data_IF_706640971966
#
_entry.id   IF_706640971966
#
_cell.length_a   1.000
_cell.length_b   1.000
_cell.length_c   1.000
_cell.angle_alpha   90.00
_cell.angle_beta   90.00
_cell.angle_gamma   90.00
#
_symmetry.space_group_name_H-M   'P 1'
#
loop_
_entity.id
_entity.type
_entity.pdbx_description
1 polymer ?
#
# COMPACT_ATOMS: atom_id res chain seq x y z
N UNK A 1 -5.73 0.48 3.52
CA UNK A 1 -4.59 0.39 3.59
C UNK A 1 -3.69 1.59 3.23
N UNK A 2 -2.93 2.29 3.93
CA UNK A 2 -2.22 3.59 4.13
C UNK A 2 -1.87 3.62 2.57
N UNK A 3 -1.66 4.47 1.54
CA UNK A 3 -1.71 4.29 0.19
C UNK A 3 0.00 3.81 0.00
N UNK A 4 -0.03 3.72 -1.53
CA UNK A 4 1.41 2.90 -2.44
C UNK A 4 2.58 4.09 -1.61
N UNK A 5 2.40 5.07 -1.18
CA UNK A 5 3.71 6.10 -1.42
C UNK A 5 3.81 5.62 -0.06
N UNK A 6 3.27 5.73 0.79
CA UNK A 6 3.55 5.82 2.35
C UNK A 6 3.82 4.16 2.56
N UNK A 7 3.40 3.13 1.86
CA UNK A 7 4.51 1.54 1.89
C UNK A 7 5.73 1.91 1.57
N UNK A 8 5.99 2.56 0.66
CA UNK A 8 7.65 2.68 -0.01
C UNK A 8 8.33 3.07 1.17
N UNK A 9 7.86 4.56 1.37
CA UNK A 9 8.76 4.95 2.43
C UNK A 9 8.89 4.41 3.84
N UNK A 10 7.79 3.72 4.18
CA UNK A 10 8.21 3.06 5.09
C UNK A 10 9.59 1.87 4.78
N UNK A 11 9.28 0.87 3.71
CA UNK A 11 10.23 0.25 3.62
C UNK A 11 11.59 0.75 3.06
N UNK A 12 11.26 1.97 2.55
CA UNK A 12 13.11 2.69 2.44
C UNK A 12 13.55 2.63 3.69
N UNK A 13 12.57 3.21 5.01
CA UNK A 13 13.32 3.58 6.10
C UNK A 13 13.76 2.44 6.44
N UNK A 14 13.02 0.97 6.24
CA UNK A 14 13.15 -0.34 7.01
C UNK A 14 15.00 -0.70 6.52
N UNK A 15 14.90 -0.63 4.70
CA UNK A 15 16.10 -0.79 4.12
C UNK A 15 17.50 0.28 4.33
N UNK A 16 17.18 1.31 5.09
CA UNK A 16 18.06 2.43 4.98
C UNK A 16 18.62 2.89 3.51
N UNK A 17 17.57 2.93 2.47
CA UNK A 17 17.67 3.47 0.84
C UNK A 17 16.81 4.71 1.20
N UNK A 18 17.98 5.37 -0.05
CA UNK A 18 16.50 6.88 -0.69
C UNK A 18 16.39 5.79 -2.05
N UNK A 19 15.15 6.28 -2.36
CA UNK A 19 14.03 5.91 -3.50
C UNK A 19 14.67 5.90 -4.74
N UNK A 20 15.95 5.86 -5.18
CA UNK A 20 16.81 5.78 -6.56
C UNK A 20 17.93 4.85 -6.04
N UNK A 21 17.73 4.32 -4.80
CA UNK A 21 18.52 3.15 -4.35
C UNK A 21 17.91 1.92 -4.37
N UNK A 22 16.37 1.83 -4.21
CA UNK A 22 15.17 1.10 -4.23
C UNK A 22 14.99 0.05 -5.04
N UNK A 23 15.04 -1.38 -5.53
CA UNK A 23 14.71 -1.77 -6.79
C UNK A 23 13.30 -1.54 -6.82
N UNK A 24 12.71 -1.49 -7.46
CA UNK A 24 11.53 -1.20 -8.25
C UNK A 24 10.89 -2.83 -7.86
N UNK A 25 11.21 -4.09 -7.77
CA UNK A 25 10.39 -4.98 -7.15
C UNK A 25 10.37 -5.66 -5.91
N UNK A 26 10.94 -4.96 -5.09
CA UNK A 26 10.83 -4.42 -3.66
C UNK A 26 10.01 -3.35 -3.34
N UNK A 27 9.71 -2.46 -4.17
CA UNK A 27 8.74 -1.23 -3.51
C UNK A 27 7.61 -1.66 -4.50
N UNK A 28 7.50 -2.09 -5.53
CA UNK A 28 5.63 -3.04 -5.46
C UNK A 28 5.97 -4.28 -4.49
N UNK A 29 6.80 -4.94 -3.39
CA UNK A 29 6.67 -6.41 -2.90
C UNK A 29 5.91 -5.10 -1.88
N UNK A 30 6.38 -3.14 -1.49
CA UNK A 30 5.72 -3.25 -0.45
C UNK A 30 4.45 -2.90 -0.62
N UNK A 31 3.59 -2.87 -1.57
CA UNK A 31 1.98 -2.97 -2.25
C UNK A 31 1.75 -4.04 -1.32
N UNK A 32 2.69 -5.12 -0.97
CA UNK A 32 1.88 -6.52 -0.30
C UNK A 32 0.65 -6.54 -1.36
N UNK A 33 -0.34 -7.45 -0.85
CA UNK A 33 -1.67 -7.93 -1.71
C UNK A 33 -2.68 -7.29 -2.54
N UNK A 34 -2.23 -5.70 -2.35
CA UNK A 34 -2.88 -4.60 -2.47
C UNK A 34 -3.48 -4.51 -4.43
N UNK A 35 -2.54 -4.96 -5.11
CA UNK A 35 -2.10 -5.26 -6.47
C UNK A 35 -3.56 -5.97 -6.98
N UNK A 36 -4.02 -6.61 -5.87
CA UNK A 36 -5.13 -7.40 -6.29
C UNK A 36 -6.35 -6.80 -6.11
N UNK A 37 -6.44 -5.89 -5.77
CA UNK A 37 -7.97 -5.48 -5.37
C UNK A 37 -8.12 -4.16 -6.53
N UNK A 38 -7.37 -4.08 -7.84
CA UNK A 38 -6.82 -3.56 -8.87
C UNK A 38 -8.01 -4.62 -9.83
N UNK A 39 -8.18 -5.75 -9.97
CA UNK A 39 -8.84 -6.83 -10.38
C UNK A 39 -9.30 -7.57 -9.93
N UNK A 40 -8.81 -8.43 -9.04
CA UNK A 40 -9.77 -9.83 -8.49
C UNK A 40 -9.16 -9.72 -6.72
N UNK A 41 -10.39 -8.38 -6.54
CA UNK A 41 -10.46 -8.13 -5.14
C UNK A 41 -10.52 -9.53 -3.88
N UNK A 42 -11.24 -10.58 -4.41
CA UNK A 42 -11.42 -11.63 -3.65
C UNK A 42 -9.67 -12.09 -3.12
N UNK A 43 -8.34 -11.99 -4.10
CA UNK A 43 -7.25 -12.83 -3.51
C UNK A 43 -7.26 -11.10 -2.73
N UNK A 44 -7.54 -10.38 -2.80
CA UNK A 44 -6.96 -9.31 -1.91
C UNK A 44 -7.32 -9.06 -0.53
N UNK A 45 -8.68 -9.32 -0.71
CA UNK A 45 -9.27 -9.24 0.64
C UNK A 45 -9.02 -10.78 1.90
N UNK A 46 -8.69 -11.52 1.01
CA UNK A 46 -8.18 -12.96 1.58
C UNK A 46 -6.58 -13.14 2.01
N UNK A 47 -6.10 -12.16 1.18
CA UNK A 47 -4.39 -12.06 1.78
C UNK A 47 -4.04 -11.11 2.83
N UNK A 48 -5.47 -10.21 2.94
CA UNK A 48 -5.62 -9.33 4.17
C UNK A 48 -6.41 -9.81 5.38
N UNK A 49 -7.12 -10.30 5.90
CA UNK A 49 -8.34 -10.52 6.10
C UNK A 49 -7.53 -11.69 7.00
N UNK A 50 -7.81 -13.30 7.02
CA UNK A 50 -7.65 -14.17 7.34
C UNK A 50 -5.95 -15.29 7.91
N UNK A 51 -5.38 -14.79 6.64
CA UNK A 51 -3.70 -15.71 6.15
C UNK A 51 -2.55 -14.91 6.01
N UNK A 52 -2.66 -13.43 6.60
CA UNK A 52 -1.74 -12.63 5.70
C UNK A 52 -0.15 -13.28 6.40
N UNK A 53 -0.20 -13.40 7.59
CA UNK A 53 0.94 -13.69 8.00
C UNK A 53 1.66 -15.47 7.49
N UNK A 54 0.87 -15.59 7.60
CA UNK A 54 0.92 -17.58 6.70
C UNK A 54 1.03 -17.54 5.69
N UNK A 55 0.64 -16.47 5.11
CA UNK A 55 0.95 -16.47 3.44
C UNK A 55 2.58 -16.25 3.42
N UNK A 56 3.04 -14.96 4.22
CA UNK A 56 3.82 -14.26 4.25
C UNK A 56 5.24 -15.42 4.45
N UNK A 57 4.91 -16.42 6.04
CA UNK A 57 6.05 -17.22 5.49
C UNK A 57 6.03 -18.37 4.59
N UNK A 58 4.79 -18.60 3.91
CA UNK A 58 4.89 -19.15 2.53
C UNK A 58 5.50 -18.69 0.91
N UNK A 59 5.72 -17.12 0.82
CA UNK A 59 6.07 -16.26 0.36
C UNK A 59 7.46 -16.31 0.40
N UNK A 60 8.19 -16.07 2.01
CA UNK A 60 9.85 -16.20 2.33
C UNK A 60 10.36 -17.43 1.70
N UNK A 61 9.15 -18.53 2.30
CA UNK A 61 10.21 -19.97 2.66
C UNK A 61 10.47 -20.49 0.98
N UNK A 62 9.16 -20.20 0.25
CA UNK A 62 9.08 -20.36 -1.69
C UNK A 62 9.94 -19.51 -1.90
N UNK A 63 10.76 -18.15 -2.15
CA UNK A 63 11.47 -17.21 -2.55
C UNK A 63 12.84 -17.71 -3.09
N UNK A 64 13.33 -18.24 -3.99
CA UNK A 64 14.62 -19.23 -4.43
C UNK A 64 15.28 -17.44 -5.15
N UNK A 65 15.23 -17.02 -5.92
CA UNK A 65 15.94 -15.72 -6.50
C UNK A 65 15.80 -14.40 -5.51
N UNK A 66 17.16 -13.42 -6.23
CA UNK A 66 17.20 -12.16 -5.17
C UNK A 66 16.10 -11.35 -5.80
N UNK A 67 15.01 -11.70 -7.07
CA UNK A 67 14.21 -10.80 -7.15
C UNK A 67 13.00 -11.32 -6.21
N UNK A 68 12.20 -12.81 -6.09
CA UNK A 68 11.41 -13.04 -5.63
C UNK A 68 11.96 -12.87 -3.56
N UNK A 69 12.74 -12.54 -3.34
CA UNK A 69 13.45 -12.22 -2.14
C UNK A 69 13.24 -10.63 -1.82
N UNK A 70 13.73 -9.98 -2.58
CA UNK A 70 13.16 -8.93 -2.66
C UNK A 70 11.73 -8.12 -2.46
N UNK A 71 11.19 -9.21 -2.84
CA UNK A 71 9.56 -8.96 -3.31
C UNK A 71 8.94 -9.12 -1.73
N UNK A 72 9.26 -10.59 -1.35
CA UNK A 72 9.17 -10.73 0.36
C UNK A 72 9.06 -9.92 0.88
N UNK A 73 10.92 -9.47 0.93
CA UNK A 73 10.93 -8.37 1.78
C UNK A 73 9.93 -7.30 1.96
N UNK A 74 9.83 -6.79 0.66
CA UNK A 74 9.06 -5.77 0.68
C UNK A 74 7.92 -5.94 1.19
N UNK A 75 6.80 -7.51 0.95
CA UNK A 75 5.68 -7.78 1.39
C UNK A 75 5.29 -7.52 3.23
N UNK A 76 6.69 -8.07 3.40
CA UNK A 76 6.94 -8.18 4.94
C UNK A 76 6.87 -6.55 5.31
N UNK A 77 7.51 -5.74 5.12
CA UNK A 77 7.58 -4.30 5.52
C UNK A 77 5.38 -3.86 5.61
N UNK A 78 4.90 -4.15 3.72
CA UNK A 78 3.67 -4.29 3.98
C UNK A 78 3.17 -4.78 5.32
N UNK A 79 2.70 -5.68 5.20
CA UNK A 79 1.81 -6.39 6.43
C UNK A 79 2.13 -5.76 8.10
N UNK A 80 3.63 -5.36 8.08
CA UNK A 80 3.99 -4.50 9.09
C UNK A 80 3.17 -3.40 9.34
N UNK A 81 3.64 -2.69 8.51
CA UNK A 81 2.54 -1.20 8.44
C UNK A 81 0.88 -1.29 8.98
N UNK A 82 0.86 -2.21 7.76
CA UNK A 82 -0.96 -2.01 7.90
C UNK A 82 -1.00 -2.74 9.15
N UNK A 83 -0.88 -3.61 10.17
CA UNK A 83 -0.84 -4.05 11.04
C UNK A 83 -0.59 -2.90 12.36
N UNK A 84 -0.02 -2.00 12.15
CA UNK A 84 0.38 -0.65 12.96
C UNK A 84 -0.65 0.33 12.45
N UNK A 85 -0.56 1.04 11.37
CA UNK A 85 -0.98 1.53 10.78
C UNK A 85 -2.78 1.97 10.92
N UNK A 86 -3.22 0.91 10.51
CA UNK A 86 -4.79 0.73 10.07
C UNK A 86 -5.72 1.13 11.45
N UNK A 87 -5.12 0.55 12.79
CA UNK A 87 -5.84 1.56 14.00
C UNK A 87 -6.37 2.79 14.30
N UNK A 88 -5.26 3.45 13.73
CA UNK A 88 -5.73 4.90 13.51
C UNK A 88 -6.49 5.64 12.29
N UNK A 89 -6.07 4.80 10.89
CA UNK A 89 -6.89 5.62 10.16
C UNK A 89 -7.92 4.97 10.14
N UNK A 90 -8.54 3.50 10.83
CA UNK A 90 -9.91 3.10 11.17
C UNK A 90 -10.67 4.27 12.28
N UNK A 91 -10.02 4.33 13.26
CA UNK A 91 -10.33 5.46 14.01
C UNK A 91 -11.16 6.76 13.60
N UNK A 92 -10.04 7.35 12.38
CA UNK A 92 -9.72 8.48 11.34
C UNK A 92 -10.83 8.36 10.46
N UNK A 93 -11.69 7.34 10.23
CA UNK A 93 -12.21 7.24 9.20
C UNK A 93 -13.72 6.20 9.00
N UNK A 94 -14.33 6.56 8.35
CA UNK A 94 -15.91 5.91 8.61
C UNK A 94 -16.69 5.27 7.47
N UNK A 95 -16.44 4.99 6.62
CA UNK A 95 -16.57 4.87 4.94
C UNK A 95 -15.36 4.42 3.59
N UNK A 96 -15.26 3.46 3.20
CA UNK A 96 -14.68 2.89 2.04
C UNK A 96 -14.06 4.13 1.47
N UNK A 97 -14.62 5.39 1.14
CA UNK A 97 -14.34 6.41 0.28
C UNK A 97 -13.71 7.25 1.37
N UNK A 98 -13.94 7.66 2.77
CA UNK A 98 -13.53 8.47 3.61
C UNK A 98 -11.43 7.58 4.10
N UNK A 99 -11.66 6.61 3.71
CA UNK A 99 -10.57 5.57 4.37
C UNK A 99 -9.34 6.03 2.85
N UNK A 100 -9.77 5.69 1.73
CA UNK A 100 -9.21 6.18 0.49
C UNK A 100 -8.57 7.65 0.67
N UNK A 101 -9.60 8.32 1.00
CA UNK A 101 -8.85 9.60 1.21
C UNK A 101 -7.91 10.50 1.79
N UNK A 102 -8.26 9.70 3.61
CA UNK A 102 -7.21 9.68 4.34
C UNK A 102 -6.06 9.05 3.99
N UNK A 103 -6.11 8.00 3.66
CA UNK A 103 -4.62 7.59 3.19
C UNK A 103 -3.88 8.28 1.86
N UNK A 104 -4.94 8.89 1.12
CA UNK A 104 -3.76 9.88 0.35
C UNK A 104 -3.45 10.50 0.50
N UNK A 105 -4.14 11.24 1.67
CA UNK A 105 -3.64 12.78 2.58
C UNK A 105 -2.15 12.32 3.48
N UNK A 106 -2.38 11.20 3.73
CA UNK A 106 -1.71 10.70 4.63
C UNK A 106 0.04 10.63 3.37
N UNK A 107 -0.21 10.20 2.66
CA UNK A 107 0.49 10.20 1.55
C UNK A 107 1.26 11.16 0.99
N UNK A 108 0.13 12.19 0.36
CA UNK A 108 0.59 13.38 0.10
C UNK A 108 1.32 14.16 1.22
N UNK A 109 1.35 14.06 2.38
CA UNK A 109 2.15 15.02 3.35
C UNK A 109 3.66 14.22 3.56
N UNK A 110 3.44 12.82 3.51
CA UNK A 110 4.92 11.83 3.60
C UNK A 110 5.90 12.07 2.24
N UNK A 111 4.92 11.94 1.18
CA UNK A 111 6.03 12.94 0.07
C UNK A 111 6.18 14.11 -0.10
N UNK A 112 6.22 14.97 0.36
CA UNK A 112 6.74 16.34 0.67
C UNK A 112 7.71 16.14 2.08
N UNK A 113 7.65 15.53 2.56
CA UNK A 113 8.00 15.84 4.04
C UNK A 113 9.34 14.53 3.99
N UNK A 114 9.12 13.23 3.51
CA UNK A 114 10.34 12.43 3.43
C UNK A 114 11.15 12.41 2.39
N UNK A 115 10.85 12.96 0.79
CA UNK A 115 10.71 12.77 -0.16
C UNK A 115 11.35 13.84 -0.91
N UNK A 116 10.54 14.72 -0.32
CA UNK A 116 10.60 16.36 -0.89
C UNK A 116 10.21 16.25 -2.08
N UNK A 117 9.16 16.12 -2.30
CA UNK A 117 8.11 15.69 -3.53
C UNK A 117 7.39 16.64 -3.65
N UNK A 118 6.25 17.01 -4.61
CA UNK A 118 5.04 17.20 -4.40
C UNK A 118 4.02 15.83 -5.60
N UNK A 119 3.07 16.20 -5.68
CA UNK A 119 2.17 15.33 -6.07
C UNK A 119 2.26 15.00 -8.22
N UNK A 120 2.59 16.06 -8.06
CA UNK A 120 3.25 16.27 -9.28
C UNK A 120 4.58 14.79 -10.01
N UNK A 121 4.99 14.59 -8.89
CA UNK A 121 5.97 13.33 -9.14
C UNK A 121 5.17 12.33 -9.38
N UNK A 122 6.09 11.64 -10.33
CA UNK A 122 5.43 10.40 -11.17
C UNK A 122 5.90 9.21 -10.20
N UNK A 123 5.77 8.86 -9.10
CA UNK A 123 5.95 7.91 -8.51
C UNK A 123 6.06 6.30 -8.46
N UNK A 124 4.99 6.20 -9.43
CA UNK A 124 4.12 5.10 -9.94
C UNK A 124 5.95 4.71 -10.89
N UNK A 125 6.39 5.18 -11.54
CA UNK A 125 7.46 5.10 -12.00
C UNK A 125 8.53 3.54 -11.16
N UNK A 126 8.37 3.71 -10.14
CA UNK A 126 9.27 3.17 -9.02
C UNK A 126 8.38 1.82 -8.55
N UNK A 127 7.13 1.60 -9.28
CA UNK A 127 6.38 0.39 -9.24
C UNK A 127 6.56 -0.74 -10.22
N UNK A 128 7.30 -0.12 -11.36
CA UNK A 128 7.02 -1.14 -12.69
C UNK A 128 8.25 -1.71 -12.77
N UNK A 129 7.94 -2.91 -12.67
CA UNK A 129 9.00 -3.85 -13.28
C UNK A 129 8.69 -4.41 -14.64
N UNK A 130 9.95 -5.21 -14.90
CA UNK A 130 10.24 -5.62 -16.14
C UNK A 130 9.40 -7.56 -16.08
N UNK A 131 9.35 -7.68 -17.38
CA UNK A 131 8.66 -9.23 -17.21
C UNK A 131 9.32 -9.84 -17.22
N UNK A 132 10.26 -9.91 -16.77
CA UNK A 132 11.13 -11.37 -16.34
C UNK A 132 10.67 -11.68 -14.87
N UNK A 133 10.90 -10.45 -14.14
CA UNK A 133 10.18 -10.19 -12.99
C UNK A 133 9.22 -10.61 -12.43
N UNK A 134 7.88 -9.84 -13.19
CA UNK A 134 6.64 -9.79 -13.18
C UNK A 134 5.95 -11.87 -13.60
N UNK A 135 7.58 -12.35 -13.80
CA UNK A 135 7.07 -13.85 -14.48
C UNK A 135 7.47 -14.91 -13.33
N UNK A 136 9.22 -14.48 -12.47
CA UNK A 136 9.24 -14.62 -11.10
C UNK A 136 7.78 -14.56 -9.99
N UNK A 137 7.48 -13.28 -9.80
CA UNK A 137 6.53 -13.03 -8.69
C UNK A 137 5.43 -13.70 -9.11
N UNK A 138 4.71 -14.49 -10.31
CA UNK A 138 4.01 -15.27 -10.68
C UNK A 138 3.68 -16.80 -10.46
N UNK A 139 4.95 -16.94 -11.10
CA UNK A 139 5.77 -17.97 -10.38
C UNK A 139 5.84 -18.60 -8.82
N UNK A 140 5.84 -17.36 -7.91
CA UNK A 140 6.47 -17.17 -6.43
C UNK A 140 4.83 -17.14 -5.94
N UNK A 141 3.67 -16.95 -6.19
CA UNK A 141 2.66 -16.34 -6.22
C UNK A 141 2.09 -17.96 -6.12
N UNK A 142 2.24 -18.64 -7.23
CA UNK A 142 1.89 -20.26 -7.55
C UNK A 142 2.16 -20.91 -5.98
N UNK A 143 3.75 -21.25 -6.22
CA UNK A 143 4.05 -21.85 -5.28
C UNK A 143 3.50 -21.35 -3.60
N UNK A 144 3.18 -20.37 -3.23
CA UNK A 144 3.15 -19.93 -1.64
C UNK A 144 1.29 -20.23 -2.17
N UNK A 145 0.58 -19.91 -2.69
CA UNK A 145 -0.73 -20.40 -2.40
C UNK A 145 -1.02 -21.87 -2.56
N UNK A 146 -0.29 -22.51 -3.31
CA UNK A 146 -0.21 -24.21 -3.02
C UNK A 146 0.01 -24.54 -1.68
N UNK A 147 1.10 -24.29 -1.35
CA UNK A 147 1.73 -24.52 0.30
C UNK A 147 0.50 -23.79 1.15
N UNK A 148 0.57 -22.28 1.39
CA UNK A 148 -0.37 -22.15 2.50
C UNK A 148 -1.78 -22.22 2.65
N UNK A 149 -2.63 -22.55 1.11
CA UNK A 149 -3.88 -22.75 0.98
C UNK A 149 -3.94 -24.10 0.32
N UNK A 150 -3.34 -24.51 0.06
CA UNK A 150 -3.67 -26.11 -0.52
C UNK A 150 -4.20 -25.46 -2.52
N UNK A 151 -4.29 -24.27 -2.37
CA UNK A 151 -5.39 -24.24 -3.60
C UNK A 151 -4.19 -23.87 -5.22
N UNK A 152 -4.73 -24.14 -6.11
CA UNK A 152 -4.24 -23.80 -7.74
C UNK A 152 -4.41 -22.61 -7.74
N UNK A 153 -3.28 -21.77 -8.02
CA UNK A 153 -3.18 -20.51 -8.33
C UNK A 153 -3.09 -19.98 -9.97
N UNK A 154 -3.72 -19.48 -10.37
CA UNK A 154 -3.14 -18.79 -12.21
C UNK A 154 -2.77 -17.99 -12.17
N UNK A 155 -1.34 -17.94 -12.74
CA UNK A 155 -0.38 -17.20 -12.88
C UNK A 155 -0.65 -15.65 -13.50
N UNK A 156 -2.05 -15.78 -14.38
CA UNK A 156 -2.81 -15.03 -15.09
C UNK A 156 -3.11 -13.50 -14.30
N UNK A 157 -3.23 -14.33 -13.11
CA UNK A 157 -4.04 -13.34 -12.01
C UNK A 157 -3.32 -12.27 -11.53
N UNK A 158 -1.61 -12.45 -10.94
CA UNK A 158 -1.22 -11.50 -10.70
C UNK A 158 -0.72 -11.01 -12.20
N UNK A 159 -0.40 -11.12 -12.95
CA UNK A 159 -0.04 -10.51 -14.48
C UNK A 159 -1.04 -9.61 -15.11
N UNK A 160 -2.52 -10.06 -14.84
CA UNK A 160 -3.73 -8.72 -14.93
C UNK A 160 -3.81 -8.06 -13.58
N UNK A 161 -3.42 -8.27 -12.17
CA UNK A 161 -3.51 -7.47 -11.63
C UNK A 161 -2.59 -6.15 -11.69
N UNK A 162 -1.51 -6.78 -11.53
CA UNK A 162 -0.21 -5.88 -12.12
C UNK A 162 -0.40 -4.78 -13.02
N UNK A 163 -0.97 -5.01 -14.08
CA UNK A 163 -0.94 -4.51 -15.23
C UNK A 163 -2.54 -3.39 -14.86
N UNK A 164 -3.10 -3.92 -13.90
CA UNK A 164 -4.52 -3.30 -14.28
C UNK A 164 -4.31 -2.09 -12.71
N UNK A 165 -3.17 -2.28 -11.56
CA UNK A 165 -2.69 -1.53 -10.99
C UNK A 165 -2.17 -0.29 -11.17
N UNK A 166 -1.16 -0.73 -12.44
CA UNK A 166 -0.13 -0.02 -12.91
C UNK A 166 -0.75 1.30 -14.07
N UNK A 167 -1.92 0.50 -14.74
CA UNK A 167 -2.79 1.27 -15.66
C UNK A 167 -3.89 2.36 -15.00
N UNK A 168 -4.20 2.00 -13.50
CA UNK A 168 -5.22 2.77 -12.94
C UNK A 168 -4.69 3.91 -11.89
N UNK A 169 -3.20 3.74 -11.40
CA UNK A 169 -2.36 4.86 -10.99
C UNK A 169 -2.24 5.70 -11.55
N UNK A 170 -1.73 5.20 -12.89
CA UNK A 170 -1.48 6.06 -14.13
C UNK A 170 -2.46 6.86 -14.35
N UNK A 171 -3.76 6.43 -14.60
CA UNK A 171 -4.73 7.04 -14.96
C UNK A 171 -5.36 7.94 -13.71
N UNK A 172 -4.94 7.83 -12.86
CA UNK A 172 -5.30 8.96 -11.15
C UNK A 172 -4.26 10.01 -11.36
N UNK A 173 -3.12 9.49 -11.81
CA UNK A 173 -2.15 10.55 -11.81
C UNK A 173 -2.46 11.76 -12.74
N UNK A 174 -2.75 12.43 -12.55
CA UNK A 174 -3.59 13.87 -13.37
C UNK A 174 -2.78 15.44 -13.22
N UNK A 175 -0.88 15.42 -12.62
CA UNK A 175 -0.62 16.36 -12.05
C UNK A 175 -1.45 17.84 -12.72
N UNK A 176 -1.52 18.25 -13.78
CA UNK A 176 -2.28 19.49 -14.21
C UNK A 176 -3.75 19.47 -14.29
N UNK A 177 -4.32 18.17 -13.56
CA UNK A 177 -5.89 18.72 -13.04
C UNK A 177 -6.79 18.36 -14.46
N UNK A 178 -6.10 18.00 -15.42
CA UNK A 178 -6.67 17.58 -16.92
C UNK A 178 -8.01 16.17 -16.72
N UNK A 179 -8.15 15.24 -16.33
CA UNK A 179 -8.89 14.07 -15.53
C UNK A 179 -9.44 14.65 -15.01
N UNK A 180 -9.60 15.32 -14.14
CA UNK A 180 -10.60 15.84 -12.82
C UNK A 180 -12.10 16.25 -13.70
N UNK A 181 -11.78 16.99 -14.46
CA UNK A 181 -13.08 17.66 -15.04
C UNK A 181 -13.74 15.84 -15.57
N UNK A 182 -13.56 15.00 -16.06
CA UNK A 182 -14.16 14.03 -17.06
C UNK A 182 -14.24 12.84 -15.81
N UNK A 183 -13.81 12.71 -14.41
CA UNK A 183 -14.23 12.10 -13.35
C UNK A 183 -15.49 12.47 -12.75
N UNK A 184 -15.59 14.03 -12.46
CA UNK A 184 -16.40 15.10 -12.28
C UNK A 184 -18.11 14.81 -12.81
N UNK A 185 -17.26 14.30 -14.48
CA UNK A 185 -18.37 14.33 -15.63
C UNK A 185 -18.89 12.89 -15.52
N UNK A 186 -18.40 12.22 -15.07
CA UNK A 186 -18.97 10.34 -14.89
C UNK A 186 -19.66 10.31 -13.78
N UNK A 187 -19.31 10.79 -12.93
CA UNK A 187 -20.23 11.22 -11.38
C UNK A 187 -21.69 11.99 -11.30
N UNK A 188 -21.51 12.56 -12.11
CA UNK A 188 -22.55 13.73 -12.75
C UNK A 188 -23.19 12.82 -13.89
N UNK A 189 -23.23 12.42 -14.69
CA UNK A 189 -23.86 11.50 -15.57
C UNK A 189 -24.51 10.14 -14.92
N UNK A 190 -23.57 9.98 -13.88
CA UNK A 190 -24.16 8.49 -13.34
C UNK A 190 -25.34 9.17 -12.32
N UNK A 191 -25.66 9.78 -12.15
CA UNK A 191 -26.09 10.70 -10.65
C UNK A 191 -25.87 9.94 -9.32
N UNK A 192 -24.13 10.44 -9.47
CA UNK A 192 -23.26 9.69 -8.26
C UNK A 192 -23.10 8.23 -7.85
N UNK A 193 -23.71 7.58 -8.80
CA UNK A 193 -23.31 5.93 -8.49
C UNK A 193 -22.17 5.79 -8.74
N UNK A 194 -21.45 5.98 -9.44
CA UNK A 194 -20.11 6.19 -9.51
C UNK A 194 -19.14 7.38 -9.10
N UNK A 195 -19.02 7.23 -8.23
CA UNK A 195 -17.77 8.39 -7.88
C UNK A 195 -16.64 7.75 -7.65
N UNK A 196 -15.73 8.31 -8.75
CA UNK A 196 -14.07 8.31 -8.55
C UNK A 196 -12.96 9.41 -8.07
N UNK A 197 -13.84 10.53 -7.38
CA UNK A 197 -12.80 12.21 -7.11
C UNK A 197 -12.72 11.86 -6.27
N UNK A 198 -12.51 10.68 -5.14
CA UNK A 198 -11.73 10.31 -4.25
C UNK A 198 -10.53 9.38 -4.29
N UNK A 199 -10.42 8.86 -5.81
CA UNK A 199 -9.08 8.92 -5.77
C UNK A 199 -8.16 9.87 -6.58
N UNK A 200 -8.94 10.95 -6.92
CA UNK A 200 -7.83 11.78 -7.46
C UNK A 200 -7.39 12.78 -6.10
N UNK A 201 -5.93 12.85 -6.42
CA UNK A 201 -5.06 13.47 -5.32
C UNK A 201 -5.49 14.80 -4.61
N UNK A 202 -5.76 14.13 -3.69
CA UNK A 202 -6.68 15.56 -2.40
C UNK A 202 -5.84 16.75 -2.53
N UNK A 203 -6.65 18.24 -2.51
CA UNK A 203 -6.43 19.39 -1.99
C UNK A 203 -6.39 19.06 -0.51
N UNK A 204 -5.34 19.04 0.43
CA UNK A 204 -5.73 18.53 2.08
C UNK A 204 -6.60 19.76 2.42
N UNK A 205 -7.99 19.58 2.52
CA UNK A 205 -9.09 20.11 3.02
C UNK A 205 -9.02 19.77 4.79
N UNK A 206 -8.29 20.80 5.55
CA UNK A 206 -8.01 20.64 7.14
C UNK A 206 -9.62 20.99 7.58
N UNK A 207 -10.35 21.04 6.97
CA UNK A 207 -11.71 21.17 7.93
C UNK A 207 -12.58 19.77 7.26
N UNK A 208 -12.14 18.75 7.03
CA UNK A 208 -12.56 17.21 6.92
C UNK A 208 -11.67 16.82 7.32
N UNK A 209 -10.18 16.56 7.30
CA UNK A 209 -9.00 15.73 8.02
C UNK A 209 -8.53 17.18 8.98
N UNK A 210 -8.93 17.19 10.09
CA UNK A 210 -8.00 18.42 10.44
C UNK A 210 -6.74 17.56 11.42
N UNK A 211 -5.48 17.95 11.90
CA UNK A 211 -4.25 16.99 12.16
C UNK A 211 -4.38 15.82 11.64
N UNK A 212 -3.98 15.48 10.40
CA UNK A 212 -4.44 14.01 10.03
C UNK A 212 -3.35 13.02 10.41
N UNK A 213 -2.21 13.61 10.59
CA UNK A 213 -0.90 13.23 11.79
C UNK A 213 -1.10 13.00 12.82
N UNK A 214 -2.36 13.50 13.33
CA UNK A 214 -1.87 14.03 15.04
C UNK A 214 -0.80 14.21 15.52
N UNK A 215 -0.57 15.57 15.07
CA UNK A 215 0.73 15.81 15.52
C UNK A 215 0.50 17.00 16.70
N UNK A 216 -0.87 17.23 17.12
CA UNK A 216 -0.90 17.71 18.22
C UNK A 216 -1.52 17.16 19.41
N UNK A 217 -1.06 15.65 19.52
CA UNK A 217 -1.29 14.32 20.19
C UNK A 217 -2.86 14.04 20.86
N UNK A 218 -3.59 14.50 19.79
CA UNK A 218 -4.98 14.45 20.58
C UNK A 218 -5.12 13.02 20.94
N UNK A 219 -5.90 12.58 22.30
CA UNK A 219 -6.30 11.36 22.23
C UNK A 219 -7.47 10.87 21.06
N UNK A 220 -7.08 9.47 21.16
CA UNK A 220 -7.85 8.61 19.96
C UNK A 220 -7.78 7.55 20.61
N UNK A 221 -9.08 6.53 19.73
CA UNK A 221 -9.24 4.85 20.45
C UNK A 221 -8.46 3.99 19.62
N UNK A 222 -8.13 3.17 19.77
CA UNK A 222 -7.83 2.17 18.78
C UNK A 222 -9.02 1.00 18.99
N UNK A 223 -9.62 0.88 17.69
CA UNK A 223 -11.00 0.40 17.92
C UNK A 223 -10.68 -0.90 17.80
N UNK A 224 -10.16 -1.46 17.44
CA UNK A 224 -9.46 -3.28 17.72
C UNK A 224 -9.46 -3.23 19.13
N UNK A 225 -8.90 -2.90 19.96
CA UNK A 225 -8.29 -3.30 21.61
C UNK A 225 -8.91 -2.63 22.16
N UNK A 226 -9.88 -1.10 22.14
CA UNK A 226 -10.16 -0.40 22.41
C UNK A 226 -9.46 0.09 23.91
N UNK A 227 -7.73 0.23 23.66
CA UNK A 227 -7.05 1.13 24.48
C UNK A 227 -7.14 2.74 23.94
N UNK A 228 -7.29 3.41 24.77
CA UNK A 228 -6.75 5.03 24.62
C UNK A 228 -5.37 5.49 23.97
N UNK A 229 -4.90 5.88 22.86
CA UNK A 229 -3.42 6.01 22.57
C UNK A 229 -3.49 7.59 22.31
N UNK A 230 -2.45 8.28 22.20
CA UNK A 230 -1.98 9.17 21.24
C UNK A 230 -1.14 10.08 20.74
N UNK A 231 -0.41 8.38 20.32
CA UNK A 231 0.36 8.62 19.00
C UNK A 231 -0.27 9.36 17.46
N UNK A 232 1.26 9.86 17.26
CA UNK A 232 1.22 10.32 15.90
C UNK A 232 1.17 9.21 14.96
N UNK A 233 0.37 10.07 13.66
CA UNK A 233 1.01 8.68 12.68
C UNK A 233 2.45 8.51 12.32
N UNK A 234 3.66 9.62 12.51
CA UNK A 234 4.95 9.36 12.06
C UNK A 234 5.43 8.49 13.58
N UNK A 235 4.42 8.37 14.90
CA UNK A 235 5.53 7.32 15.69
C UNK A 235 4.94 5.92 15.40
N UNK A 236 3.46 5.69 14.65
CA UNK A 236 3.42 4.50 14.34
C UNK A 236 4.04 3.75 12.95
N UNK A 237 4.81 5.24 11.99
CA UNK A 237 5.53 4.59 11.11
C UNK A 237 7.05 4.25 11.72
N UNK A 238 7.57 4.82 12.72
CA UNK A 238 8.78 4.66 13.10
C UNK A 238 8.84 3.46 14.12
N UNK A 239 7.34 2.75 14.95
CA UNK A 239 7.22 1.76 15.40
C UNK A 239 7.23 0.26 14.40
N UNK A 240 6.38 0.57 13.12
CA UNK A 240 6.41 -0.38 11.76
C UNK A 240 8.00 -0.43 11.41
N UNK A 241 8.90 0.70 11.11
CA UNK A 241 10.13 0.49 11.11
C UNK A 241 10.92 -0.63 11.51
N UNK A 242 10.61 0.06 13.00
CA UNK A 242 10.93 -0.89 14.44
C UNK A 242 10.60 -2.49 14.19
N UNK A 243 9.56 -3.03 14.00
CA UNK A 243 8.97 -3.95 14.15
C UNK A 243 9.83 -4.63 12.78
N UNK A 244 9.73 -4.33 11.64
CA UNK A 244 9.58 -4.60 10.08
C UNK A 244 11.55 -4.64 10.29
N UNK A 245 12.25 -3.94 10.84
CA UNK A 245 13.39 -4.70 10.98
C UNK A 245 13.84 -5.86 11.28
N UNK A 246 12.82 -5.96 12.71
CA UNK A 246 13.13 -7.48 13.68
C UNK A 246 12.51 -8.39 12.88
N UNK A 247 11.37 -8.60 12.01
CA UNK A 247 10.86 -9.18 11.05
C UNK A 247 11.93 -9.56 10.31
N UNK A 248 12.47 -8.75 9.38
CA UNK A 248 13.74 -8.91 8.45
C UNK A 248 14.74 -9.52 8.96
N UNK A 249 15.28 -9.67 10.02
CA UNK A 249 16.02 -10.01 10.85
C UNK A 249 15.66 -11.82 11.17
N UNK A 250 14.58 -11.91 11.25
CA UNK A 250 13.87 -13.46 11.76
C UNK A 250 13.91 -14.39 10.17
N UNK A 251 13.34 -13.69 8.78
CA UNK A 251 12.88 -14.32 7.93
C UNK A 251 14.33 -14.36 7.10
N UNK A 252 14.88 -13.34 6.64
CA UNK A 252 16.17 -13.34 5.48
C UNK A 252 17.30 -13.27 5.98
N UNK A 253 17.57 -13.84 6.96
CA UNK A 253 18.83 -14.39 7.05
C UNK A 253 19.58 -15.33 6.34
#
# INVERSE_FOLDING_TARGET
MPNFITHSIHGLKVLDLSLNEASNVFLLGCQGADLFFYKDAKFGKMLHEDQSKEFLFYLVKNSKTEIQRLYSMGYACHITLDGIAHPYINYRTHTPKTHTKFELIIDTILLKKELRKDWNYKFINHLKIDGESLEQLADLYIESFKDAFKMEFDRNIVKKSYSSMIKILNFFHDPNRKKTPLVYLIKWLTFNKIDYTFMIYPTIDEREFPDPLNLTKKSWIDPLTNVEKNASFLELLEVAVSEAKKLKNQLFQ
#
